data_IF_350944683740
#
_entry.id   IF_350944683740
#
_cell.length_a   1.000
_cell.length_b   1.000
_cell.length_c   1.000
_cell.angle_alpha   90.00
_cell.angle_beta   90.00
_cell.angle_gamma   90.00
#
_symmetry.space_group_name_H-M   'P 1'
#
loop_
_entity.id
_entity.type
_entity.pdbx_description
1 polymer ?
#
# COMPACT_ATOMS: atom_id res chain seq x y z
N UNK A 1 3.82 27.71 11.71
CA UNK A 1 3.53 26.65 12.43
C UNK A 1 3.53 25.16 11.44
N UNK A 2 4.59 24.82 11.60
CA UNK A 2 5.78 23.80 10.21
C UNK A 2 4.62 22.51 11.19
N UNK A 3 4.32 22.23 9.93
CA UNK A 3 3.77 20.43 9.69
C UNK A 3 4.46 19.83 10.19
N UNK A 4 4.31 18.88 11.56
CA UNK A 4 5.06 17.79 12.04
C UNK A 4 4.11 16.63 11.49
N UNK A 5 3.35 16.18 10.67
CA UNK A 5 3.20 15.76 9.72
C UNK A 5 4.23 15.29 8.38
N UNK A 6 4.20 16.41 7.64
CA UNK A 6 4.94 16.50 6.65
C UNK A 6 6.42 15.95 6.66
N UNK A 7 7.28 15.44 7.80
CA UNK A 7 8.02 15.31 8.26
C UNK A 7 8.22 13.93 8.52
N UNK A 8 6.69 13.33 8.55
CA UNK A 8 7.37 11.77 8.90
C UNK A 8 6.59 10.67 7.82
N UNK A 9 5.70 11.63 6.89
CA UNK A 9 5.37 10.50 5.80
C UNK A 9 6.69 10.84 4.99
N UNK A 10 7.45 11.83 4.55
CA UNK A 10 8.18 11.61 3.78
C UNK A 10 9.67 10.85 4.37
N UNK A 11 9.86 11.25 5.50
CA UNK A 11 10.71 10.44 6.11
C UNK A 11 10.92 9.45 6.20
N UNK A 12 9.23 8.62 6.04
CA UNK A 12 8.91 7.14 6.10
C UNK A 12 9.71 6.66 4.84
N UNK A 13 9.32 7.38 4.09
CA UNK A 13 9.31 6.65 2.20
C UNK A 13 10.82 7.04 2.18
N UNK A 14 11.37 7.62 2.82
CA UNK A 14 13.32 8.48 2.55
C UNK A 14 13.89 7.55 3.09
N UNK A 15 13.81 6.96 4.42
CA UNK A 15 14.17 6.21 5.25
C UNK A 15 13.79 5.06 5.80
N UNK A 16 12.30 5.22 5.76
CA UNK A 16 12.33 3.47 5.99
C UNK A 16 12.02 2.79 5.13
N UNK A 17 11.36 2.66 3.97
CA UNK A 17 10.94 2.51 3.25
C UNK A 17 12.08 1.54 2.22
N UNK A 18 12.20 0.66 1.41
CA UNK A 18 12.92 0.61 0.51
C UNK A 18 13.30 1.05 -0.81
N UNK A 19 13.81 1.07 -1.43
CA UNK A 19 13.86 2.48 -2.82
C UNK A 19 12.63 1.74 -3.74
N UNK A 20 11.89 2.28 -3.56
CA UNK A 20 10.72 2.52 -4.00
C UNK A 20 10.25 3.43 -4.85
N UNK A 21 9.81 3.16 -6.32
CA UNK A 21 9.61 4.06 -7.14
C UNK A 21 8.41 5.14 -7.10
N UNK A 22 7.71 5.85 -7.85
CA UNK A 22 7.13 7.25 -7.53
C UNK A 22 5.52 6.73 -7.47
N UNK A 23 5.14 5.52 -8.52
CA UNK A 23 3.94 4.90 -8.63
C UNK A 23 3.80 4.07 -7.48
N UNK A 24 5.04 3.72 -6.94
CA UNK A 24 4.41 2.35 -6.06
C UNK A 24 4.29 2.93 -4.75
N UNK A 25 4.53 4.73 -4.98
CA UNK A 25 4.66 5.34 -3.35
C UNK A 25 3.51 5.94 -2.92
N UNK A 26 2.41 6.46 -4.73
CA UNK A 26 1.42 6.45 -5.03
C UNK A 26 0.37 5.79 -4.44
N UNK A 27 0.43 4.30 -4.08
CA UNK A 27 0.19 3.28 -4.25
C UNK A 27 -0.25 2.81 -2.80
N UNK A 28 1.16 3.02 -2.44
CA UNK A 28 1.41 3.23 -0.55
C UNK A 28 0.66 4.04 0.01
N UNK A 29 0.69 5.35 -1.11
CA UNK A 29 -0.12 6.46 0.16
C UNK A 29 -1.50 6.40 0.38
N UNK A 30 -2.20 5.49 -0.87
CA UNK A 30 -3.66 5.37 -0.75
C UNK A 30 -3.57 4.72 0.81
N UNK A 31 -2.75 3.50 1.18
CA UNK A 31 -2.78 3.16 1.94
C UNK A 31 -2.49 3.71 3.68
N UNK A 32 -1.25 4.97 3.63
CA UNK A 32 -0.71 5.53 4.64
C UNK A 32 -1.87 6.68 5.08
N UNK A 33 -2.55 7.10 4.05
CA UNK A 33 -3.86 8.06 4.56
C UNK A 33 -5.03 7.89 4.60
N UNK A 34 -5.52 5.87 4.85
CA UNK A 34 -6.22 5.46 5.22
C UNK A 34 -6.14 3.96 6.00
N UNK A 35 -5.33 4.34 7.34
CA UNK A 35 -4.60 2.91 8.10
C UNK A 35 -5.12 1.67 8.37
N UNK A 36 -6.82 1.74 8.31
CA UNK A 36 -7.48 0.70 8.55
C UNK A 36 -8.85 0.57 7.61
N UNK A 37 -8.19 1.21 6.12
CA UNK A 37 -9.10 0.68 5.47
C UNK A 37 -8.13 -0.05 4.81
N UNK A 38 -8.68 -1.38 3.61
CA UNK A 38 -8.25 -2.29 2.99
C UNK A 38 -8.79 -2.15 1.71
N UNK A 39 -7.70 -2.44 -0.01
CA UNK A 39 -8.13 -2.13 -1.19
C UNK A 39 -8.21 -3.28 -1.71
N UNK A 40 -9.02 -3.82 -2.01
CA UNK A 40 -8.76 -4.80 -3.66
C UNK A 40 -8.32 -3.98 -4.84
N UNK A 41 -7.40 -4.65 -5.69
CA UNK A 41 -6.84 -3.87 -6.92
C UNK A 41 -8.01 -2.76 -7.74
N UNK A 42 -9.09 -3.52 -7.52
CA UNK A 42 -9.75 -2.42 -8.28
C UNK A 42 -10.75 -1.05 -7.31
N UNK A 43 -10.54 -1.33 -6.47
CA UNK A 43 -10.69 -0.47 -5.32
C UNK A 43 -9.77 0.89 -5.27
N UNK A 44 -8.65 0.22 -5.34
CA UNK A 44 -7.14 1.15 -5.52
C UNK A 44 -7.27 1.77 -6.96
N UNK A 45 -7.56 0.83 -7.94
CA UNK A 45 -7.89 1.82 -9.05
C UNK A 45 -8.59 2.73 -9.31
N UNK A 46 -9.79 2.52 -8.76
CA UNK A 46 -10.76 3.52 -8.21
C UNK A 46 -10.47 4.98 -7.59
N UNK A 47 -9.55 4.40 -6.29
CA UNK A 47 -9.03 5.93 -5.63
C UNK A 47 -7.84 6.41 -6.58
N UNK A 48 -6.99 5.59 -7.18
CA UNK A 48 -6.02 6.41 -7.98
C UNK A 48 -6.33 7.13 -8.83
N UNK A 49 -7.59 6.68 -9.41
CA UNK A 49 -7.96 7.20 -10.88
C UNK A 49 -6.86 6.48 -12.10
N UNK A 50 -6.81 5.37 -11.96
CA UNK A 50 -6.08 4.56 -12.62
C UNK A 50 -6.33 2.92 -13.32
N UNK A 51 -5.91 2.86 -14.36
CA UNK A 51 -6.64 1.87 -14.83
C UNK A 51 -6.07 0.65 -14.12
N UNK A 52 -6.41 -0.77 -13.71
CA UNK A 52 -5.71 -1.97 -13.40
C UNK A 52 -4.91 -2.22 -13.61
N UNK A 53 -4.64 -2.09 -14.75
CA UNK A 53 -3.58 -2.55 -15.28
C UNK A 53 -2.29 -1.99 -14.97
N UNK A 54 -2.66 -0.82 -14.56
CA UNK A 54 -1.43 0.35 -13.96
C UNK A 54 -1.25 0.05 -12.57
N UNK A 55 -1.94 -0.87 -11.61
CA UNK A 55 -2.30 -0.79 -10.08
C UNK A 55 -1.58 -2.34 -9.76
N UNK A 56 -2.17 -3.00 -10.41
CA UNK A 56 -1.78 -4.45 -10.42
C UNK A 56 -0.64 -4.70 -10.26
N UNK A 57 0.20 -4.70 -10.97
CA UNK A 57 1.87 -5.00 -11.15
C UNK A 57 2.46 -4.10 -9.82
N UNK A 58 2.06 -2.99 -9.34
CA UNK A 58 2.53 -2.43 -8.19
C UNK A 58 2.06 -2.77 -7.02
N UNK A 59 0.91 -3.37 -7.32
CA UNK A 59 0.70 -4.39 -5.47
C UNK A 59 1.67 -5.34 -5.61
N UNK A 60 1.82 -6.01 -7.16
CA UNK A 60 2.84 -7.13 -6.90
C UNK A 60 4.21 -7.04 -6.15
N UNK A 61 4.48 -5.61 -7.50
CA UNK A 61 6.30 -6.01 -6.92
C UNK A 61 5.81 -5.19 -4.66
N UNK A 62 4.64 -4.56 -4.14
CA UNK A 62 4.92 -4.29 -3.19
C UNK A 62 4.42 -5.31 -2.64
N UNK A 63 4.26 -6.40 -2.64
CA UNK A 63 4.10 -7.79 -1.76
C UNK A 63 5.14 -8.52 -1.99
N UNK A 64 6.59 -8.57 -2.69
CA UNK A 64 7.88 -8.54 -3.01
C UNK A 64 7.54 -9.98 -3.84
N UNK A 65 6.48 -10.18 -4.13
CA UNK A 65 6.40 -11.38 -5.41
C UNK A 65 7.14 -10.70 -6.93
N UNK A 66 7.61 -9.56 -7.37
CA UNK A 66 8.07 -9.42 -8.24
C UNK A 66 9.59 -9.58 -8.16
N UNK A 67 10.23 -10.79 -8.76
CA UNK A 67 11.58 -10.85 -8.90
C UNK A 67 12.46 -9.64 -9.30
N UNK A 68 11.99 -8.78 -9.71
CA UNK A 68 13.54 -7.39 -9.82
C UNK A 68 12.84 -6.42 -9.14
N UNK A 69 11.94 -6.60 -7.69
CA UNK A 69 11.65 -6.04 -6.37
C UNK A 69 12.02 -7.08 -5.28
N UNK A 70 13.47 -7.16 -5.04
CA UNK A 70 13.73 -8.26 -3.95
C UNK A 70 13.21 -7.68 -2.91
N UNK A 71 12.80 -7.78 -2.20
CA UNK A 71 12.14 -7.07 -0.52
C UNK A 71 12.42 -8.29 0.25
N UNK A 72 13.21 -7.90 1.49
CA UNK A 72 13.28 -8.72 2.74
C UNK A 72 11.69 -9.26 3.17
N UNK A 73 11.14 -8.37 3.56
CA UNK A 73 9.65 -8.60 3.99
C UNK A 73 8.96 -7.48 3.05
N UNK A 74 7.31 -7.90 2.83
CA UNK A 74 6.34 -7.53 1.64
C UNK A 74 5.60 -6.01 2.36
N UNK A 75 5.57 -5.36 1.87
CA UNK A 75 5.06 -3.82 2.74
C UNK A 75 3.26 -4.25 2.78
N UNK A 76 3.13 -4.91 1.36
CA UNK A 76 1.64 -4.87 1.01
C UNK A 76 0.92 -6.85 1.66
N UNK A 77 0.15 -7.11 2.40
CA UNK A 77 -0.23 -8.00 2.73
C UNK A 77 -1.63 -8.47 2.27
N UNK A 78 -1.74 -9.71 2.40
CA UNK A 78 -3.42 -10.13 2.34
C UNK A 78 -4.13 -10.04 3.81
N UNK A 79 -5.10 -9.25 3.43
CA UNK A 79 -6.11 -8.90 5.09
C UNK A 79 -7.37 -10.10 4.74
N UNK A 80 -8.00 -9.86 3.73
CA UNK A 80 -9.18 -10.94 4.03
C UNK A 80 -9.63 -11.08 1.80
N UNK A 81 -10.55 -11.77 1.88
CA UNK A 81 -10.98 -12.07 0.58
C UNK A 81 -12.64 -11.34 0.73
N UNK A 82 -12.66 -10.53 0.04
CA UNK A 82 -14.52 -10.12 0.07
C UNK A 82 -14.95 -9.42 -1.40
N UNK A 83 -16.38 -9.27 -0.93
CA UNK A 83 -16.93 -8.50 -2.48
C UNK A 83 -16.31 -7.22 -2.40
N UNK A 84 -15.55 -6.68 -4.03
CA UNK A 84 -15.00 -5.40 -3.99
C UNK A 84 -16.07 -4.34 -4.05
N UNK A 85 -16.26 -3.54 -3.26
CA UNK A 85 -17.10 -2.43 -3.17
C UNK A 85 -17.74 -1.44 -4.41
N UNK A 86 -16.63 -1.74 -5.42
CA UNK A 86 -16.78 -1.18 -6.98
C UNK A 86 -17.12 -1.88 -7.80
N UNK A 87 -16.48 -3.36 -8.12
CA UNK A 87 -17.16 -4.12 -9.14
C UNK A 87 -17.96 -5.63 -8.64
N UNK A 88 -18.29 -5.56 -7.23
CA UNK A 88 -19.11 -6.32 -6.39
C UNK A 88 -18.45 -7.50 -6.58
N UNK A 89 -17.81 -8.01 -7.18
CA UNK A 89 -16.73 -9.79 -7.40
C UNK A 89 -16.12 -9.78 -6.21
N UNK A 90 -15.91 -10.92 -6.08
CA UNK A 90 -15.10 -11.04 -4.85
C UNK A 90 -13.68 -11.31 -4.77
N UNK A 91 -13.00 -10.50 -4.31
CA UNK A 91 -11.56 -10.42 -4.60
C UNK A 91 -10.21 -10.11 -3.49
N UNK A 92 -9.33 -10.39 -3.37
CA UNK A 92 -8.57 -9.95 -2.49
C UNK A 92 -8.28 -8.60 -1.82
N UNK A 93 -8.57 -8.24 -1.15
CA UNK A 93 -8.06 -7.33 -0.51
C UNK A 93 -7.19 -7.12 0.32
N UNK A 94 -6.12 -5.87 0.15
CA UNK A 94 -4.68 -5.79 0.61
C UNK A 94 -4.88 -4.92 1.86
N UNK A 95 -4.21 -4.75 2.47
CA UNK A 95 -3.40 -3.91 3.46
C UNK A 95 -1.87 -3.73 4.02
N UNK A 96 -1.64 -2.87 4.19
CA UNK A 96 -0.11 -2.28 5.06
C UNK A 96 0.30 -3.33 5.78
N UNK A 97 1.51 -3.89 6.01
CA UNK A 97 1.57 -4.68 6.71
C UNK A 97 2.27 -3.96 7.73
N UNK A 98 1.75 -4.80 9.14
CA UNK A 98 1.85 -3.82 10.52
C UNK A 98 3.98 -3.60 10.58
N UNK A 99 4.49 -4.45 10.17
CA UNK A 99 6.49 -4.30 10.46
C UNK A 99 6.41 -2.54 9.73
N UNK A 100 5.91 -2.87 8.89
CA UNK A 100 6.24 -1.33 8.16
C UNK A 100 4.97 0.10 8.22
N UNK A 101 4.59 0.08 9.48
CA UNK A 101 3.37 1.18 10.03
C UNK A 101 3.88 2.62 9.91
N UNK A 102 4.03 3.60 9.49
CA UNK A 102 4.40 4.90 10.45
C UNK A 102 4.11 5.08 11.26
N UNK A 103 4.89 4.85 12.61
CA UNK A 103 4.41 5.14 14.13
C UNK A 103 4.81 3.53 14.82
N UNK A 104 4.75 2.74 13.96
CA UNK A 104 5.65 1.43 14.76
C UNK A 104 4.68 0.93 16.04
N UNK A 105 3.86 0.65 16.14
CA UNK A 105 3.21 0.36 17.12
C UNK A 105 2.58 -0.82 16.96
N UNK A 106 3.21 -1.85 17.53
CA UNK A 106 2.19 -3.73 17.55
C UNK A 106 1.27 -2.97 18.08
N UNK A 107 -0.14 -3.32 17.69
CA UNK A 107 -1.51 -3.77 18.42
C UNK A 107 -1.00 -4.98 18.92
N UNK A 108 -0.82 -5.06 20.11
CA UNK A 108 -1.12 -6.17 20.97
C UNK A 108 -2.83 -7.18 20.76
#
# INVERSE_FOLDING_TARGET
MTSIQSTSLEAYFNYVLPDIGDKQREVLRAFIDNPSMTFTNRELACELGWEINSVTPRVYELRGKDKRFQMTEPILIENERRPCRVGKRTSIAWQMNPYWRPGGYKIE
#
